data_IF_594355943037
#
_entry.id   IF_594355943037
#
_cell.length_a   1.000
_cell.length_b   1.000
_cell.length_c   1.000
_cell.angle_alpha   90.00
_cell.angle_beta   90.00
_cell.angle_gamma   90.00
#
_symmetry.space_group_name_H-M   'P 1'
#
loop_
_entity.id
_entity.type
_entity.pdbx_description
1 polymer ?
#
# COMPACT_ATOMS: atom_id res chain seq x y z
N UNK A 1 -38.11 -22.53 1.09
CA UNK A 1 -37.30 -21.98 1.24
C UNK A 1 -36.40 -22.95 1.71
N UNK A 2 -35.35 -23.92 0.09
CA UNK A 2 -34.41 -24.62 0.50
C UNK A 2 -33.15 -23.62 1.43
N UNK A 3 -32.95 -23.75 2.25
CA UNK A 3 -31.75 -23.32 3.25
C UNK A 3 -30.30 -24.20 2.22
N UNK A 4 -29.96 -24.29 1.50
CA UNK A 4 -28.43 -24.66 0.55
C UNK A 4 -27.62 -24.51 1.61
N UNK A 5 -27.11 -25.76 1.68
CA UNK A 5 -25.32 -25.60 2.40
C UNK A 5 -24.71 -24.81 2.35
N UNK A 6 -24.05 -24.12 3.30
CA UNK A 6 -23.06 -23.25 2.17
C UNK A 6 -21.81 -23.73 2.10
N UNK A 7 -21.00 -24.10 0.88
CA UNK A 7 -19.96 -24.50 0.89
C UNK A 7 -18.78 -24.25 1.56
N UNK A 8 -18.03 -25.15 3.03
CA UNK A 8 -16.99 -24.81 3.50
C UNK A 8 -16.08 -23.77 3.20
N UNK A 9 -15.49 -23.33 1.89
CA UNK A 9 -14.65 -23.03 1.76
C UNK A 9 -15.39 -21.23 1.03
N UNK A 10 -16.32 -20.82 0.96
CA UNK A 10 -16.83 -19.32 0.46
C UNK A 10 -17.54 -18.60 1.61
N UNK A 11 -17.61 -17.61 1.28
CA UNK A 11 -18.18 -16.53 2.11
C UNK A 11 -19.54 -16.38 1.15
N UNK A 12 -20.93 -16.36 1.66
CA UNK A 12 -22.25 -16.03 0.89
C UNK A 12 -22.65 -14.24 1.62
N UNK A 13 -22.98 -13.70 0.14
CA UNK A 13 -23.12 -12.56 0.13
C UNK A 13 -24.85 -12.71 0.17
N UNK A 14 -25.37 -12.35 1.22
CA UNK A 14 -27.22 -12.42 0.61
C UNK A 14 -27.55 -10.26 0.66
N UNK A 15 -28.89 -10.13 0.64
CA UNK A 15 -29.55 -8.92 0.48
C UNK A 15 -28.90 -8.03 2.01
N UNK A 16 -29.06 -8.44 2.86
CA UNK A 16 -29.10 -7.79 3.70
C UNK A 16 -27.74 -8.40 4.94
N UNK A 17 -26.99 -9.42 4.64
CA UNK A 17 -25.83 -9.87 5.47
C UNK A 17 -25.11 -10.92 4.92
N UNK A 18 -24.17 -11.07 5.50
CA UNK A 18 -23.47 -11.98 4.67
C UNK A 18 -22.76 -13.20 5.76
N UNK A 19 -22.66 -14.33 5.26
CA UNK A 19 -22.35 -15.59 5.64
C UNK A 19 -21.30 -16.24 5.98
N UNK A 20 -21.12 -17.33 6.55
CA UNK A 20 -19.51 -17.93 6.83
C UNK A 20 -18.42 -17.13 6.81
N UNK A 21 -18.67 -15.95 7.52
CA UNK A 21 -17.22 -14.62 7.47
C UNK A 21 -15.97 -15.35 8.15
N UNK A 22 -15.79 -16.17 9.01
CA UNK A 22 -15.04 -17.47 10.09
C UNK A 22 -14.83 -18.83 9.39
N UNK A 23 -13.09 -18.69 9.32
CA UNK A 23 -13.08 -19.98 8.91
C UNK A 23 -13.37 -21.40 9.90
N UNK A 24 -14.12 -21.85 9.63
CA UNK A 24 -14.61 -23.11 10.55
C UNK A 24 -13.52 -23.96 10.76
N UNK A 25 -12.11 -24.55 9.95
CA UNK A 25 -11.67 -25.24 9.88
C UNK A 25 -10.66 -25.58 11.38
N UNK A 26 -10.48 -24.46 12.31
CA UNK A 26 -9.76 -24.50 13.23
C UNK A 26 -10.55 -25.42 14.24
N UNK A 27 -11.64 -26.27 14.44
CA UNK A 27 -12.10 -26.61 15.81
C UNK A 27 -13.60 -27.91 15.26
N UNK A 28 -13.52 -28.56 13.63
CA UNK A 28 -14.86 -29.28 13.72
C UNK A 28 -14.16 -30.69 13.59
N UNK A 29 -15.35 -31.67 13.88
CA UNK A 29 -14.59 -32.92 13.59
C UNK A 29 -13.64 -33.84 12.66
N UNK A 30 -13.38 -33.14 11.92
CA UNK A 30 -12.27 -33.09 10.51
C UNK A 30 -11.10 -32.23 10.24
N UNK A 31 -10.73 -31.99 11.55
CA UNK A 31 -9.82 -30.92 11.73
C UNK A 31 -8.39 -31.53 10.85
N UNK A 32 -7.70 -31.44 9.70
CA UNK A 32 -6.68 -31.88 9.27
C UNK A 32 -5.38 -31.02 9.79
N UNK A 33 -4.57 -31.89 10.50
CA UNK A 33 -3.86 -31.45 11.09
C UNK A 33 -2.35 -30.52 10.19
N UNK A 34 -2.23 -29.48 10.28
CA UNK A 34 -1.29 -28.65 10.00
C UNK A 34 -0.16 -29.42 8.96
N UNK A 35 -0.01 -28.86 7.93
CA UNK A 35 0.84 -30.25 7.19
C UNK A 35 1.41 -29.13 6.16
N UNK A 36 3.38 -28.56 6.07
CA UNK A 36 3.60 -27.77 5.24
C UNK A 36 3.67 -28.57 3.61
N UNK A 37 3.75 -29.54 3.71
CA UNK A 37 3.35 -30.20 2.30
C UNK A 37 2.25 -29.83 1.69
N UNK A 38 1.04 -30.06 2.40
CA UNK A 38 0.10 -29.41 2.12
C UNK A 38 -0.58 -28.07 1.46
N UNK A 39 0.41 -27.23 2.75
CA UNK A 39 0.19 -25.74 2.37
C UNK A 39 0.82 -25.44 1.03
N UNK A 40 2.27 -26.19 0.53
CA UNK A 40 3.13 -25.80 0.13
C UNK A 40 2.65 -26.43 -1.54
N UNK A 41 1.48 -27.54 -1.35
CA UNK A 41 1.22 -27.99 -2.59
C UNK A 41 -0.42 -26.84 -2.75
N UNK A 42 -0.74 -25.78 -2.22
CA UNK A 42 -2.05 -25.34 -2.00
C UNK A 42 -1.66 -23.79 -2.34
N UNK A 43 -0.27 -23.51 -1.83
CA UNK A 43 0.20 -21.86 -2.27
C UNK A 43 0.53 -21.79 -3.82
N UNK A 44 0.11 -21.25 -3.84
CA UNK A 44 0.31 -20.44 -5.53
C UNK A 44 -0.09 -18.67 -5.67
N UNK A 45 0.68 -18.00 -6.61
CA UNK A 45 1.29 -16.91 -6.32
C UNK A 45 1.00 -16.54 -8.03
N UNK A 46 -0.14 -15.88 -8.76
CA UNK A 46 0.14 -15.44 -9.83
C UNK A 46 0.28 -13.66 -10.14
N UNK A 47 0.88 -13.08 -10.36
CA UNK A 47 1.42 -11.75 -11.13
C UNK A 47 0.70 -11.32 -12.11
N UNK A 48 -0.59 -10.21 -11.99
CA UNK A 48 -1.49 -9.74 -12.89
C UNK A 48 -0.67 -8.20 -13.17
N UNK A 49 -0.84 -7.79 -12.70
CA UNK A 49 0.61 -6.24 -13.19
C UNK A 49 1.53 -5.92 -12.06
N UNK A 50 2.65 -5.89 -13.10
CA UNK A 50 3.56 -5.23 -12.47
C UNK A 50 4.37 -4.09 -12.74
N UNK A 51 4.29 -2.46 -11.95
CA UNK A 51 4.91 -1.43 -12.81
C UNK A 51 5.81 -1.00 -11.07
N UNK A 52 6.36 -0.46 -11.17
CA UNK A 52 7.33 0.10 -10.23
C UNK A 52 6.33 0.71 -9.47
N UNK A 53 5.48 1.48 -9.01
CA UNK A 53 4.12 2.02 -8.67
C UNK A 53 2.91 1.19 -8.13
N UNK A 54 2.91 0.40 -9.07
CA UNK A 54 1.75 -0.15 -8.95
C UNK A 54 2.29 -2.13 -9.13
N UNK A 55 1.14 -3.06 -8.07
CA UNK A 55 1.54 -4.26 -8.17
C UNK A 55 -0.23 -5.06 -7.70
N UNK A 56 -0.74 -5.98 -8.89
CA UNK A 56 -1.40 -6.66 -8.32
C UNK A 56 -1.69 -8.08 -8.80
N UNK A 57 -1.49 -8.50 -7.87
CA UNK A 57 -1.16 -10.59 -7.60
C UNK A 57 -2.35 -10.93 -6.79
N UNK A 58 -2.52 -12.14 -6.90
CA UNK A 58 -3.33 -12.89 -6.61
C UNK A 58 -2.31 -14.13 -5.63
N UNK A 59 -2.49 -14.43 -4.31
CA UNK A 59 -2.10 -15.38 -3.87
C UNK A 59 -3.17 -16.47 -2.94
N UNK A 60 -2.95 -17.52 -3.40
CA UNK A 60 -3.94 -18.99 -3.27
C UNK A 60 -3.58 -19.80 -2.44
N UNK A 61 -4.48 -19.84 -1.66
CA UNK A 61 -4.11 -21.55 -0.75
C UNK A 61 -3.39 -20.68 0.78
N UNK A 62 -3.31 -19.54 0.97
CA UNK A 62 -2.90 -19.07 2.19
C UNK A 62 -4.20 -18.49 3.32
N UNK A 63 -4.20 -18.60 4.52
CA UNK A 63 -5.14 -17.88 5.17
C UNK A 63 -5.41 -16.57 5.85
N UNK A 64 -6.34 -16.27 5.71
CA UNK A 64 -6.82 -14.28 5.73
C UNK A 64 -5.65 -13.60 7.02
N UNK A 65 -5.04 -14.44 7.90
CA UNK A 65 -4.46 -13.87 9.00
C UNK A 65 -2.85 -13.42 8.60
N UNK A 66 -2.57 -14.28 7.47
CA UNK A 66 -1.03 -14.35 7.10
C UNK A 66 -1.18 -13.52 5.91
N UNK A 67 -2.28 -13.16 5.05
CA UNK A 67 -2.39 -11.92 4.52
C UNK A 67 -2.80 -10.79 4.85
N UNK A 68 -3.56 -10.88 5.65
CA UNK A 68 -3.26 -9.63 6.16
C UNK A 68 -2.49 -9.29 7.16
N UNK A 69 -1.44 -10.26 7.93
CA UNK A 69 -0.42 -9.89 8.10
C UNK A 69 1.15 -9.34 7.31
N UNK A 70 0.63 -9.31 6.12
CA UNK A 70 1.31 -9.30 4.77
C UNK A 70 1.03 -7.48 4.74
N UNK A 71 -0.48 -7.19 4.46
CA UNK A 71 -1.19 -6.12 4.28
C UNK A 71 -0.54 -4.65 5.64
N UNK A 72 -0.56 -5.09 6.79
CA UNK A 72 -0.15 -4.65 7.57
C UNK A 72 0.89 -4.14 7.78
N UNK A 73 2.00 -5.08 7.52
CA UNK A 73 3.74 -4.95 7.27
C UNK A 73 3.88 -3.90 6.43
N UNK A 74 3.37 -4.43 5.11
CA UNK A 74 3.46 -2.94 4.19
C UNK A 74 2.86 -1.46 4.52
N UNK A 75 2.06 -1.37 4.95
CA UNK A 75 1.59 -0.28 5.92
C UNK A 75 2.08 0.14 6.66
N UNK A 76 2.62 -0.54 7.80
CA UNK A 76 3.32 -0.53 9.07
C UNK A 76 4.69 -0.28 9.34
N UNK A 77 5.63 -1.54 8.69
CA UNK A 77 6.42 -2.11 9.35
C UNK A 77 8.25 -2.02 8.44
N UNK A 78 7.33 -1.84 6.81
CA UNK A 78 8.50 -1.49 6.04
C UNK A 78 9.08 -0.23 6.20
N UNK A 79 10.33 -0.44 6.69
CA UNK A 79 11.27 1.17 6.75
C UNK A 79 11.49 2.22 5.94
N UNK A 80 11.29 3.31 5.85
CA UNK A 80 11.92 3.98 4.38
C UNK A 80 12.36 5.23 5.48
N UNK A 81 12.64 6.37 4.09
CA UNK A 81 13.54 7.83 4.97
C UNK A 81 12.32 8.81 4.55
N UNK A 82 12.01 9.25 5.67
CA UNK A 82 11.54 10.83 5.91
C UNK A 82 12.12 11.61 6.47
N UNK A 83 11.81 13.15 6.38
CA UNK A 83 12.19 14.41 6.98
C UNK A 83 11.36 14.09 8.28
N UNK A 84 12.63 14.34 9.20
CA UNK A 84 12.31 14.28 10.97
C UNK A 84 13.07 15.31 11.42
N UNK A 85 13.97 15.69 11.22
CA UNK A 85 14.28 16.85 11.84
C UNK A 85 14.42 18.28 10.32
N UNK A 86 13.61 19.06 10.89
CA UNK A 86 13.81 20.25 10.32
C UNK A 86 14.42 21.72 10.39
N UNK A 87 15.27 22.01 10.75
CA UNK A 87 16.27 23.00 11.57
C UNK A 87 15.78 24.39 10.25
N UNK A 88 14.86 25.23 11.03
CA UNK A 88 14.56 26.53 10.02
C UNK A 88 15.35 27.47 10.37
N UNK A 89 16.43 28.30 9.46
CA UNK A 89 16.78 29.14 9.76
C UNK A 89 16.20 30.77 9.54
N UNK A 90 15.30 30.89 8.52
CA UNK A 90 14.57 31.91 8.25
C UNK A 90 13.50 31.62 7.62
N UNK A 91 12.01 31.95 8.03
CA UNK A 91 11.09 32.12 7.42
C UNK A 91 10.36 33.04 7.54
N UNK A 92 9.81 34.08 6.20
CA UNK A 92 9.77 35.04 6.59
C UNK A 92 7.99 35.03 5.74
N UNK A 93 7.57 33.65 5.10
CA UNK A 93 6.49 33.16 4.25
C UNK A 93 5.26 33.11 5.43
N UNK A 94 4.41 33.33 4.69
CA UNK A 94 2.51 33.55 5.64
C UNK A 94 2.53 32.05 5.98
N UNK A 95 3.19 31.08 5.74
CA UNK A 95 2.91 29.50 6.15
C UNK A 95 3.73 29.54 7.62
N UNK A 96 2.97 29.05 8.36
CA UNK A 96 3.65 29.04 10.10
C UNK A 96 4.48 27.93 10.05
N UNK A 97 5.67 28.05 10.68
CA UNK A 97 6.41 27.06 10.83
C UNK A 97 5.79 25.81 10.62
N UNK A 98 5.09 25.14 11.69
CA UNK A 98 4.66 24.14 11.74
C UNK A 98 4.06 23.22 10.67
N UNK A 99 3.37 24.34 10.19
CA UNK A 99 2.50 23.55 8.68
C UNK A 99 3.62 23.47 7.97
N UNK A 100 4.72 24.55 7.42
CA UNK A 100 5.69 24.16 6.48
C UNK A 100 6.30 22.96 7.11
N UNK A 101 7.14 22.90 8.41
CA UNK A 101 7.73 21.52 8.77
C UNK A 101 6.68 20.57 8.65
N UNK A 102 5.20 20.45 8.72
CA UNK A 102 4.63 19.47 8.50
C UNK A 102 4.21 18.79 6.99
N UNK A 103 4.42 19.57 6.15
CA UNK A 103 4.69 19.50 4.97
C UNK A 103 5.41 19.21 4.23
N UNK A 104 6.67 19.71 4.16
CA UNK A 104 8.02 18.82 3.76
C UNK A 104 8.10 17.34 4.75
N UNK A 105 7.60 17.19 5.98
CA UNK A 105 7.74 16.25 6.25
C UNK A 105 6.59 15.05 5.50
N UNK A 106 6.26 15.13 4.76
CA UNK A 106 5.09 14.25 3.80
C UNK A 106 6.05 14.33 2.81
N UNK A 107 6.46 15.10 2.02
CA UNK A 107 7.45 15.01 1.00
C UNK A 107 8.30 13.55 0.74
N UNK A 108 8.37 12.74 -0.35
CA UNK A 108 8.91 11.29 -0.18
C UNK A 108 10.12 11.65 -1.21
N UNK A 109 11.02 10.92 -0.64
CA UNK A 109 12.44 10.75 -1.64
C UNK A 109 13.12 9.83 -1.67
N UNK A 110 13.48 9.76 -2.95
CA UNK A 110 13.92 8.43 -3.55
C UNK A 110 15.40 8.10 -2.81
N UNK A 111 15.54 7.71 -1.97
CA UNK A 111 16.71 6.43 -1.09
C UNK A 111 16.05 5.54 -0.37
N UNK A 112 17.15 4.50 -0.81
CA UNK A 112 16.83 3.19 -0.52
C UNK A 112 17.26 2.93 1.28
N UNK A 113 16.15 3.25 2.16
CA UNK A 113 16.23 3.03 3.29
C UNK A 113 17.04 1.63 3.94
N UNK A 114 17.21 0.78 3.13
CA UNK A 114 18.22 -0.57 3.54
C UNK A 114 19.87 -0.02 3.76
N UNK A 115 19.81 1.03 3.02
CA UNK A 115 21.72 1.09 3.37
C UNK A 115 21.81 1.96 3.91
N UNK A 116 20.81 2.75 5.03
CA UNK A 116 21.01 3.12 6.45
C UNK A 116 20.66 2.54 7.61
N UNK A 117 21.27 2.68 8.61
CA UNK A 117 21.40 2.37 9.84
C UNK A 117 19.93 3.24 10.74
N UNK A 118 19.43 2.20 11.51
CA UNK A 118 18.64 3.37 12.45
C UNK A 118 19.63 4.14 13.30
N UNK A 119 19.32 5.92 13.32
CA UNK A 119 19.82 6.10 14.22
C UNK A 119 19.30 6.63 15.43
N UNK A 120 19.94 6.75 16.51
CA UNK A 120 19.65 6.50 18.25
C UNK A 120 19.48 7.99 18.25
N UNK A 121 18.22 8.67 18.63
CA UNK A 121 18.02 10.45 18.84
C UNK A 121 19.26 11.38 19.00
N UNK A 122 19.76 10.47 20.35
CA UNK A 122 20.81 11.52 21.29
C UNK A 122 22.32 11.60 20.41
N UNK A 123 22.59 10.81 19.05
CA UNK A 123 23.61 11.07 18.21
C UNK A 123 23.67 11.81 17.31
N UNK A 124 24.48 12.73 17.19
CA UNK A 124 24.79 13.50 15.77
C UNK A 124 24.40 12.69 14.65
N UNK A 125 23.95 13.86 13.32
CA UNK A 125 23.99 12.91 12.08
C UNK A 125 24.80 12.46 11.85
N UNK A 126 25.22 10.94 11.13
CA UNK A 126 26.20 10.45 10.52
C UNK A 126 25.73 10.10 8.89
N UNK A 127 26.60 10.02 7.90
CA UNK A 127 26.88 9.56 6.64
C UNK A 127 25.74 8.31 6.43
N UNK A 128 26.23 7.21 7.84
CA UNK A 128 25.61 5.93 7.80
C UNK A 128 24.00 5.95 8.17
N UNK A 129 23.11 7.33 8.89
CA UNK A 129 21.92 7.11 8.97
C UNK A 129 21.19 8.34 8.86
N UNK A 130 21.78 8.79 8.49
CA UNK A 130 21.20 10.71 7.72
C UNK A 130 21.48 11.06 6.39
N UNK A 131 20.36 11.53 5.71
CA UNK A 131 20.28 12.58 4.32
C UNK A 131 20.08 13.48 4.80
N UNK A 132 20.84 14.35 3.77
CA UNK A 132 20.51 16.10 4.40
C UNK A 132 20.20 17.04 2.85
N UNK A 133 19.03 17.63 3.51
CA UNK A 133 18.38 18.49 2.19
C UNK A 133 18.43 19.72 2.57
N UNK A 134 18.33 21.29 1.81
CA UNK A 134 18.77 22.33 1.93
C UNK A 134 17.68 22.78 1.47
N UNK A 135 17.29 24.02 1.61
CA UNK A 135 15.90 25.14 1.27
C UNK A 135 16.36 26.18 1.34
N UNK A 136 16.63 26.74 0.05
CA UNK A 136 17.04 28.60 0.10
C UNK A 136 16.50 29.36 -0.98
N UNK A 137 15.15 29.59 -0.36
CA UNK A 137 14.59 30.51 -1.80
C UNK A 137 14.06 31.74 -1.44
N UNK A 138 14.41 32.66 -2.21
CA UNK A 138 14.03 34.08 -1.85
C UNK A 138 13.04 34.73 -3.17
N UNK A 139 11.71 35.21 -3.04
CA UNK A 139 10.56 35.29 -4.38
C UNK A 139 11.15 37.03 -4.25
N UNK A 140 11.10 37.25 -5.54
CA UNK A 140 11.64 38.33 -6.55
C UNK A 140 10.49 38.99 -7.48
N UNK A 141 10.35 40.10 -7.75
CA UNK A 141 9.56 40.61 -8.74
C UNK A 141 10.41 40.18 -9.83
N UNK A 142 9.64 40.06 -11.16
CA UNK A 142 10.64 39.52 -12.68
C UNK A 142 9.96 40.61 -13.61
N UNK A 143 11.66 41.02 -13.46
CA UNK A 143 11.77 42.97 -13.91
C UNK A 143 11.31 42.46 -15.83
N UNK A 144 10.97 41.03 -16.08
CA UNK A 144 10.72 40.80 -17.60
C UNK A 144 9.87 40.48 -17.90
N UNK A 145 8.42 40.12 -16.64
CA UNK A 145 7.09 40.20 -16.54
C UNK A 145 6.68 41.46 -17.89
N UNK A 146 5.56 40.88 -18.93
CA UNK A 146 4.37 41.88 -19.96
C UNK A 146 4.11 42.24 -18.54
N UNK A 147 3.71 43.68 -19.35
CA UNK A 147 3.10 44.89 -18.14
C UNK A 147 1.54 44.38 -18.27
N UNK A 148 0.86 43.58 -19.21
CA UNK A 148 -0.52 43.00 -19.04
C UNK A 148 -0.30 41.52 -18.27
N UNK A 149 0.83 40.93 -17.67
CA UNK A 149 0.92 39.71 -16.97
C UNK A 149 0.07 39.86 -15.79
N UNK A 150 -0.72 38.75 -16.02
CA UNK A 150 -2.00 38.68 -14.67
C UNK A 150 -1.35 37.40 -13.72
N UNK A 151 -0.90 36.41 -14.10
CA UNK A 151 -0.64 35.28 -13.40
C UNK A 151 0.37 35.66 -12.51
N UNK A 152 0.43 35.09 -11.22
CA UNK A 152 1.47 35.70 -10.54
C UNK A 152 3.17 34.82 -10.72
N UNK A 153 2.69 34.19 -11.10
CA UNK A 153 3.90 33.09 -11.84
C UNK A 153 4.79 33.93 -13.23
N UNK A 154 3.95 34.87 -13.72
CA UNK A 154 4.82 35.50 -14.92
C UNK A 154 5.13 37.07 -14.14
N UNK A 155 4.58 37.75 -12.88
CA UNK A 155 4.97 38.27 -12.03
C UNK A 155 5.83 38.16 -11.16
N UNK A 156 6.30 37.01 -10.73
CA UNK A 156 7.46 37.13 -9.43
C UNK A 156 8.04 35.71 -10.15
N UNK A 157 9.06 36.00 -10.00
CA UNK A 157 10.14 34.70 -9.61
C UNK A 157 10.33 34.22 -7.91
N UNK A 158 10.06 32.83 -8.45
CA UNK A 158 10.21 31.80 -7.02
C UNK A 158 8.92 32.27 -6.07
N UNK A 159 7.47 32.81 -7.11
CA UNK A 159 6.51 32.51 -5.82
C UNK A 159 5.73 31.08 -5.15
N UNK A 160 6.52 30.26 -6.12
CA UNK A 160 5.97 29.12 -5.85
C UNK A 160 6.69 27.93 -5.58
N UNK A 161 6.92 27.68 -3.84
CA UNK A 161 8.05 26.83 -3.41
C UNK A 161 7.53 25.71 -4.19
N UNK A 162 8.17 24.65 -4.31
CA UNK A 162 8.08 23.04 -4.93
C UNK A 162 9.02 22.32 -4.47
N UNK A 163 8.82 20.81 -4.02
CA UNK A 163 9.53 20.17 -3.95
C UNK A 163 10.69 19.66 -4.42
N UNK A 164 11.00 20.04 -5.92
CA UNK A 164 12.01 20.37 -6.70
C UNK A 164 13.15 21.33 -6.44
N UNK A 165 12.54 21.98 -6.17
CA UNK A 165 13.87 22.93 -5.15
C UNK A 165 14.37 22.84 -4.18
N UNK A 166 14.42 21.62 -3.61
CA UNK A 166 15.00 20.58 -2.04
C UNK A 166 16.08 20.44 -2.72
N UNK A 167 17.44 20.54 -2.16
CA UNK A 167 18.71 20.22 -2.80
C UNK A 167 19.17 19.30 -2.06
N UNK A 168 19.54 18.09 -2.17
CA UNK A 168 20.27 17.31 -1.59
C UNK A 168 22.05 17.87 -1.31
N UNK A 169 22.61 17.80 -0.50
CA UNK A 169 23.64 18.17 0.72
C UNK A 169 24.14 17.13 0.79
N UNK A 170 25.55 16.38 0.22
CA UNK A 170 25.92 14.80 0.57
C UNK A 170 27.14 15.32 1.94
N UNK A 171 26.49 13.97 2.80
CA UNK A 171 27.82 13.60 4.00
C UNK A 171 29.09 13.12 3.34
N UNK A 172 29.75 13.06 4.40
CA UNK A 172 31.01 12.39 3.98
C UNK A 172 30.86 11.45 3.41
N UNK A 173 31.82 10.75 2.41
CA UNK A 173 31.42 9.62 1.62
C UNK A 173 29.73 9.12 0.60
N UNK A 174 28.86 9.82 1.10
CA UNK A 174 27.43 9.55 0.12
C UNK A 174 27.60 10.65 -1.47
N UNK A 175 28.43 11.05 -1.91
CA UNK A 175 28.83 11.56 -3.18
C UNK A 175 29.60 10.03 -4.03
N UNK A 176 29.84 9.46 -3.38
CA UNK A 176 30.32 8.08 -4.10
C UNK A 176 29.37 6.92 -4.15
N UNK A 177 28.64 6.98 -2.84
CA UNK A 177 27.32 5.79 -2.96
C UNK A 177 26.71 6.15 -3.71
N UNK A 178 25.94 7.62 -3.66
CA UNK A 178 24.84 7.83 -4.11
C UNK A 178 25.73 8.56 -6.01
N UNK A 179 26.76 8.60 -6.28
CA UNK A 179 27.17 9.10 -7.91
C UNK A 179 26.28 8.64 -9.20
N UNK A 180 25.77 7.38 -8.75
CA UNK A 180 24.77 7.10 -10.11
C UNK A 180 23.37 7.94 -9.92
N UNK A 181 22.84 7.51 -8.72
CA UNK A 181 21.67 8.17 -8.08
C UNK A 181 20.95 9.03 -7.06
N UNK A 182 21.72 9.90 -7.21
CA UNK A 182 21.52 11.32 -6.28
C UNK A 182 20.40 11.23 -5.18
N UNK A 183 20.14 11.30 -4.11
CA UNK A 183 18.86 11.47 -3.42
C UNK A 183 18.24 12.69 -3.75
N UNK A 184 16.95 12.60 -4.56
CA UNK A 184 16.26 13.86 -5.06
C UNK A 184 14.73 13.59 -4.22
N UNK A 185 13.57 14.60 -4.32
CA UNK A 185 12.46 14.01 -3.93
C UNK A 185 11.91 13.49 -4.74
N UNK A 186 10.55 12.54 -4.31
CA UNK A 186 10.07 11.49 -5.86
C UNK A 186 9.28 12.44 -6.86
N UNK A 187 8.41 13.03 -6.89
CA UNK A 187 7.97 14.03 -7.60
C UNK A 187 8.53 15.80 -7.17
N UNK A 188 8.81 16.29 -8.21
CA UNK A 188 9.45 17.81 -7.85
C UNK A 188 8.40 18.70 -8.35
N UNK A 189 7.35 18.54 -8.50
CA UNK A 189 6.11 19.80 -8.41
C UNK A 189 5.07 19.22 -7.30
N UNK A 190 5.34 18.88 -6.27
CA UNK A 190 4.67 19.15 -4.95
C UNK A 190 4.78 20.54 -4.30
N UNK A 191 3.50 21.46 -4.59
CA UNK A 191 3.40 22.59 -3.77
C UNK A 191 4.03 22.50 -2.33
N UNK A 192 4.81 23.03 -1.73
CA UNK A 192 5.21 23.28 -0.51
C UNK A 192 4.25 24.56 -0.10
N UNK A 193 4.96 25.56 -0.39
CA UNK A 193 4.73 27.13 0.24
C UNK A 193 4.33 28.23 -1.28
N UNK A 194 3.71 28.96 -1.28
CA UNK A 194 3.59 30.42 -1.91
C UNK A 194 3.85 31.73 -1.26
N UNK A 195 5.05 32.44 -1.91
CA UNK A 195 5.64 33.34 -1.48
C UNK A 195 5.38 34.55 -2.40
N UNK A 196 4.89 35.82 -1.78
CA UNK A 196 5.66 37.26 -2.41
C UNK A 196 6.58 37.74 -1.99
N UNK A 197 7.24 38.49 -2.68
CA UNK A 197 8.39 39.48 -3.40
C UNK A 197 9.02 39.83 -1.61
N UNK A 198 10.31 40.06 -1.54
CA UNK A 198 10.67 39.94 -0.59
C UNK A 198 10.83 38.79 0.59
N UNK A 199 9.84 37.80 0.78
CA UNK A 199 9.90 37.02 1.15
C UNK A 199 10.39 35.72 0.81
N UNK A 200 11.13 34.70 2.30
CA UNK A 200 12.38 33.61 1.98
C UNK A 200 12.11 32.80 2.87
N UNK A 201 12.14 31.41 2.59
CA UNK A 201 12.51 30.62 2.88
C UNK A 201 13.95 29.90 3.46
N UNK A 202 14.64 29.57 4.56
CA UNK A 202 15.57 29.08 4.59
C UNK A 202 15.60 27.61 5.32
N UNK A 203 16.22 27.15 5.12
CA UNK A 203 15.61 25.53 6.23
C UNK A 203 16.95 24.41 5.83
N UNK A 204 17.14 23.50 6.83
CA UNK A 204 18.22 22.32 6.34
C UNK A 204 17.49 21.03 6.91
N UNK A 205 17.10 19.97 6.29
CA UNK A 205 16.16 19.23 6.46
C UNK A 205 17.01 17.71 6.19
N UNK A 206 17.12 16.98 7.91
CA UNK A 206 17.62 15.75 8.04
C UNK A 206 16.20 14.62 7.49
N UNK A 207 16.66 13.93 6.76
CA UNK A 207 15.68 12.04 6.49
C UNK A 207 16.56 11.40 7.07
N UNK A 208 15.61 10.33 7.87
CA UNK A 208 15.87 9.52 8.93
C UNK A 208 15.29 8.19 8.39
N UNK A 209 15.70 7.39 9.04
CA UNK A 209 15.18 5.85 8.41
C UNK A 209 14.01 5.87 9.87
N UNK A 210 12.64 5.65 9.28
CA UNK A 210 11.52 5.18 10.69
C UNK A 210 11.17 4.13 9.44
N UNK A 211 9.57 3.84 10.40
CA UNK A 211 8.27 3.07 10.20
C UNK A 211 7.04 3.60 10.43
N UNK A 212 6.01 2.84 9.29
CA UNK A 212 4.93 3.50 9.52
C UNK A 212 3.89 3.85 10.42
N UNK A 213 3.97 2.94 11.58
CA UNK A 213 3.95 2.75 12.71
C UNK A 213 4.29 3.86 13.99
N UNK A 214 5.39 4.43 13.66
CA UNK A 214 5.89 5.30 14.36
C UNK A 214 4.90 6.54 13.82
N UNK A 215 5.00 6.69 12.59
CA UNK A 215 4.08 8.05 12.06
C UNK A 215 3.38 7.84 10.42
N UNK A 216 2.69 8.33 9.92
CA UNK A 216 2.25 7.81 8.60
C UNK A 216 3.32 8.29 7.58
N UNK A 217 3.97 9.32 7.44
CA UNK A 217 5.02 9.94 6.48
C UNK A 217 5.90 8.77 6.47
N UNK A 218 6.29 7.60 6.89
CA UNK A 218 7.28 6.45 6.97
C UNK A 218 6.17 5.64 5.99
N UNK A 219 4.78 5.01 5.60
CA UNK A 219 4.34 4.47 4.85
C UNK A 219 4.87 4.26 3.38
N UNK A 220 5.75 3.15 3.24
CA UNK A 220 6.34 3.35 1.40
C UNK A 220 4.92 3.14 0.42
N UNK A 221 3.93 2.53 0.87
CA UNK A 221 2.74 3.01 0.10
C UNK A 221 1.63 3.63 0.29
N UNK A 222 1.16 4.19 -0.64
CA UNK A 222 0.03 4.88 -0.79
C UNK A 222 -1.62 3.93 0.00
N UNK A 223 -1.53 2.98 -1.10
CA UNK A 223 -2.37 1.65 -0.34
C UNK A 223 -1.91 0.69 -0.87
N UNK A 224 -2.17 -0.41 0.30
CA UNK A 224 -2.06 -1.70 0.83
C UNK A 224 -2.93 -2.53 0.74
N UNK A 225 -3.92 -3.36 -0.31
CA UNK A 225 -5.01 -3.79 -0.13
C UNK A 225 -5.42 -4.77 -0.40
N UNK A 226 -6.38 -5.74 -0.28
CA UNK A 226 -7.11 -6.89 -0.62
C UNK A 226 -8.52 -7.30 -0.58
N UNK A 227 -8.65 -8.28 -2.03
CA UNK A 227 -10.08 -8.12 -1.84
C UNK A 227 -10.14 -10.02 -2.06
N UNK A 228 -11.11 -10.64 -1.59
CA UNK A 228 -11.03 -12.27 -1.61
C UNK A 228 -11.78 -12.20 -3.54
N UNK A 229 -11.74 -13.15 -3.89
CA UNK A 229 -12.07 -13.22 -5.62
C UNK A 229 -13.31 -13.56 -5.50
N UNK A 230 -14.50 -13.02 -6.43
CA UNK A 230 -16.00 -13.14 -6.34
C UNK A 230 -16.04 -14.28 -7.28
N UNK A 231 -17.11 -15.08 -6.07
CA UNK A 231 -17.61 -16.17 -6.82
C UNK A 231 -19.19 -15.79 -7.04
N UNK A 232 -19.50 -15.56 -8.51
CA UNK A 232 -20.43 -15.54 -9.25
C UNK A 232 -21.25 -16.96 -9.96
N UNK A 233 -22.16 -17.28 -9.31
CA UNK A 233 -23.07 -18.53 -10.13
C UNK A 233 -24.43 -18.25 -10.26
N UNK A 234 -24.73 -18.78 -11.28
CA UNK A 234 -25.98 -18.77 -11.84
C UNK A 234 -27.00 -20.08 -11.97
N UNK A 235 -27.70 -20.15 -10.94
CA UNK A 235 -28.30 -21.50 -10.34
C UNK A 235 -29.08 -22.25 -11.95
N UNK A 236 -30.16 -21.09 -12.28
CA UNK A 236 -31.08 -21.22 -13.26
C UNK A 236 -30.74 -20.39 -14.47
N UNK A 237 -30.98 -21.17 -15.85
CA UNK A 237 -30.38 -20.07 -16.91
C UNK A 237 -31.58 -18.84 -17.01
N UNK A 238 -30.42 -17.70 -17.18
CA UNK A 238 -31.21 -16.38 -17.35
C UNK A 238 -31.31 -15.94 -19.14
N UNK A 239 -33.10 -15.77 -19.47
CA UNK A 239 -32.86 -15.52 -21.07
C UNK A 239 -33.51 -14.33 -20.92
N UNK A 240 -33.51 -13.29 -22.46
CA UNK A 240 -33.94 -13.00 -22.90
C UNK A 240 -33.95 -11.40 -22.41
N UNK A 241 -34.76 -10.37 -21.76
CA UNK A 241 -34.70 -9.47 -20.96
C UNK A 241 -34.16 -9.40 -19.85
N UNK A 242 -34.66 -10.37 -18.90
CA UNK A 242 -33.89 -10.85 -17.89
C UNK A 242 -31.71 -11.08 -17.99
N UNK A 243 -31.64 -11.60 -18.76
CA UNK A 243 -30.66 -11.87 -18.72
C UNK A 243 -29.91 -10.02 -19.35
N UNK A 244 -30.45 -9.51 -20.12
CA UNK A 244 -29.82 -7.97 -20.08
C UNK A 244 -30.22 -7.33 -19.05
N UNK A 245 -31.03 -7.87 -18.22
CA UNK A 245 -31.38 -6.86 -16.73
C UNK A 245 -29.99 -7.17 -15.86
N UNK A 246 -30.11 -8.67 -16.07
CA UNK A 246 -28.88 -9.04 -15.44
C UNK A 246 -27.28 -8.69 -15.53
N UNK A 247 -27.23 -8.58 -16.69
CA UNK A 247 -25.94 -7.87 -17.39
C UNK A 247 -25.57 -6.17 -17.03
N UNK A 248 -27.08 -5.70 -16.54
CA UNK A 248 -26.63 -4.26 -16.22
C UNK A 248 -26.67 -4.34 -14.63
N UNK A 249 -26.77 -4.95 -13.86
CA UNK A 249 -26.87 -5.61 -12.38
C UNK A 249 -25.11 -5.77 -12.18
N UNK A 250 -24.17 -6.34 -12.87
CA UNK A 250 -22.96 -6.60 -12.71
C UNK A 250 -21.93 -4.87 -13.38
N UNK A 251 -20.63 -5.25 -12.71
CA UNK A 251 -19.74 -4.53 -13.60
C UNK A 251 -19.63 -4.71 -15.20
N UNK A 252 -19.20 -3.94 -15.84
CA UNK A 252 -18.89 -4.10 -17.22
C UNK A 252 -17.83 -5.75 -17.52
N UNK A 253 -18.25 -6.29 -18.58
CA UNK A 253 -17.02 -7.44 -18.67
C UNK A 253 -17.46 -8.68 -17.43
N UNK A 254 -18.04 -8.55 -16.29
CA UNK A 254 -18.64 -9.43 -15.68
C UNK A 254 -19.14 -10.94 -16.50
N UNK A 255 -20.49 -9.84 -17.16
CA UNK A 255 -21.65 -10.77 -17.87
C UNK A 255 -21.55 -10.71 -19.32
N UNK A 256 -21.70 -11.56 -19.96
CA UNK A 256 -21.89 -11.10 -21.31
C UNK A 256 -23.16 -11.94 -22.03
N UNK A 257 -23.13 -11.67 -23.03
CA UNK A 257 -24.83 -12.50 -23.70
C UNK A 257 -24.63 -13.22 -24.47
N UNK A 258 -24.67 -14.64 -24.26
CA UNK A 258 -24.44 -15.95 -25.55
C UNK A 258 -25.72 -15.97 -26.41
N UNK A 259 -25.40 -16.25 -27.72
CA UNK A 259 -27.06 -16.50 -28.32
C UNK A 259 -26.93 -17.99 -28.39
N UNK A 260 -27.83 -18.56 -27.81
CA UNK A 260 -28.04 -20.10 -27.83
C UNK A 260 -29.47 -20.57 -28.50
N UNK A 261 -29.66 -21.10 -29.76
CA UNK A 261 -30.56 -21.28 -30.51
C UNK A 261 -31.44 -20.36 -30.64
N UNK A 262 -31.01 -18.73 -30.89
CA UNK A 262 -31.52 -17.34 -31.55
C UNK A 262 -31.65 -17.10 -29.74
N UNK A 263 -31.97 -17.64 -28.72
CA UNK A 263 -32.44 -16.70 -27.08
C UNK A 263 -31.20 -16.06 -27.20
N UNK A 264 -31.22 -14.95 -26.34
CA UNK A 264 -30.42 -14.23 -25.37
C UNK A 264 -29.98 -15.03 -24.09
N UNK A 265 -28.53 -15.13 -23.90
CA UNK A 265 -28.72 -16.10 -22.38
C UNK A 265 -27.13 -15.34 -21.53
N UNK A 266 -27.43 -15.25 -20.65
CA UNK A 266 -26.51 -14.70 -19.87
C UNK A 266 -25.23 -15.86 -19.38
N UNK A 267 -24.02 -15.68 -19.12
CA UNK A 267 -22.60 -15.93 -18.95
C UNK A 267 -22.04 -14.94 -17.90
N UNK A 268 -21.55 -15.87 -17.47
CA UNK A 268 -20.31 -15.07 -15.95
C UNK A 268 -18.89 -15.16 -17.32
N UNK A 269 -18.32 -13.83 -17.62
CA UNK A 269 -17.15 -14.86 -18.40
C UNK A 269 -15.55 -13.90 -17.24
N UNK A 270 -16.31 -13.17 -16.35
CA UNK A 270 -14.81 -12.46 -15.80
C UNK A 270 -15.54 -11.99 -14.23
N UNK A 271 -15.69 -12.64 -13.42
CA UNK A 271 -15.76 -12.37 -11.97
C UNK A 271 -15.27 -11.47 -11.47
N UNK A 272 -14.07 -11.88 -11.72
CA UNK A 272 -12.94 -10.82 -10.76
C UNK A 272 -12.92 -8.85 -11.45
N UNK A 273 -13.69 -9.14 -12.60
CA UNK A 273 -14.13 -7.32 -12.17
C UNK A 273 -14.86 -6.77 -11.54
N UNK A 274 -15.92 -7.78 -10.73
CA UNK A 274 -17.32 -7.26 -9.92
C UNK A 274 -16.61 -6.77 -8.48
N UNK A 275 -17.18 -5.64 -8.70
CA UNK A 275 -17.13 -4.67 -7.84
C UNK A 275 -18.12 -5.00 -6.19
N UNK A 276 -19.27 -6.04 -7.09
CA UNK A 276 -20.02 -6.78 -5.45
C UNK A 276 -21.00 -5.39 -5.70
N UNK A 277 -22.15 -4.90 -6.23
CA UNK A 277 -22.75 -3.67 -5.89
C UNK A 277 -24.14 -4.20 -5.20
N UNK A 278 -24.16 -5.37 -5.38
CA UNK A 278 -25.50 -6.20 -5.11
C UNK A 278 -26.73 -6.19 -5.34
N UNK A 279 -26.42 -5.17 -6.87
CA UNK A 279 -27.75 -4.99 -7.73
C UNK A 279 -28.94 -5.82 -7.81
N UNK A 280 -27.79 -6.90 -8.63
CA UNK A 280 -28.94 -8.48 -8.78
C UNK A 280 -30.17 -9.04 -7.63
N UNK A 281 -29.36 -8.54 -6.30
CA UNK A 281 -30.24 -8.83 -5.56
C UNK A 281 -31.22 -8.28 -5.25
N UNK A 282 -31.88 -7.12 -5.78
CA UNK A 282 -32.49 -5.90 -5.88
C UNK A 282 -33.94 -6.16 -6.89
N UNK A 283 -33.67 -7.42 -7.67
CA UNK A 283 -34.36 -7.36 -8.85
C UNK A 283 -35.60 -9.41 -8.09
N UNK A 284 -36.28 -9.01 -7.76
CA UNK A 284 -36.58 -10.76 -7.54
C UNK A 284 -36.98 -11.88 -8.64
N UNK A 285 -37.02 -11.40 -9.97
CA UNK A 285 -36.93 -12.59 -10.61
C UNK A 285 -35.60 -12.87 -11.25
N UNK A 286 -34.63 -11.91 -10.22
CA UNK A 286 -32.92 -12.48 -10.54
C UNK A 286 -32.77 -13.03 -9.26
N UNK A 287 -32.92 -12.68 -7.82
CA UNK A 287 -32.04 -12.48 -6.55
C UNK A 287 -32.09 -14.14 -6.01
N UNK A 288 -33.25 -14.84 -6.80
CA UNK A 288 -33.48 -16.30 -6.19
C UNK A 288 -32.27 -16.91 -7.39
N UNK A 289 -32.10 -16.15 -8.34
CA UNK A 289 -31.43 -17.10 -10.02
C UNK A 289 -29.62 -17.32 -9.70
N UNK A 290 -29.27 -16.50 -8.70
CA UNK A 290 -28.19 -15.86 -8.88
C UNK A 290 -27.87 -15.87 -7.19
N UNK A 291 -26.43 -16.79 -7.07
CA UNK A 291 -25.39 -16.96 -5.94
C UNK A 291 -24.12 -15.84 -5.97
N UNK A 292 -24.03 -15.04 -5.04
CA UNK A 292 -23.12 -14.41 -4.84
C UNK A 292 -22.14 -14.50 -3.59
N UNK A 293 -20.92 -14.76 -4.11
CA UNK A 293 -20.20 -15.11 -2.87
C UNK A 293 -18.45 -14.50 -3.12
N UNK A 294 -17.46 -15.39 -2.23
CA UNK A 294 -16.16 -14.95 -2.28
C UNK A 294 -15.25 -16.30 -1.61
N UNK A 295 -14.38 -16.45 -2.84
CA UNK A 295 -13.65 -18.10 -2.64
C UNK A 295 -13.05 -17.44 -1.01
N UNK A 296 -12.47 -17.76 -0.07
CA UNK A 296 -11.98 -17.60 1.25
C UNK A 296 -10.20 -17.71 0.99
N UNK A 297 -9.93 -18.78 0.23
CA UNK A 297 -8.80 -19.27 -0.05
C UNK A 297 -7.82 -18.30 -1.27
N UNK A 298 -8.35 -17.49 -1.53
CA UNK A 298 -8.27 -16.76 -3.08
C UNK A 298 -8.03 -14.73 -2.66
N UNK A 299 -6.74 -14.72 -2.58
CA UNK A 299 -6.61 -12.91 -2.19
C UNK A 299 -6.21 -12.22 -3.10
N UNK A 300 -6.86 -11.07 -4.11
CA UNK A 300 -6.22 -10.17 -5.19
C UNK A 300 -6.05 -9.25 -4.32
N UNK A 301 -4.22 -9.14 -3.99
CA UNK A 301 -3.57 -8.08 -3.52
C UNK A 301 -3.60 -6.55 -4.60
N UNK A 302 -3.44 -5.78 -4.06
CA UNK A 302 -3.06 -4.41 -4.91
C UNK A 302 -2.48 -3.82 -3.78
N UNK A 303 -1.29 -3.25 -4.35
CA UNK A 303 -0.01 -2.42 -3.68
C UNK A 303 0.50 -1.29 -4.68
N UNK A 304 0.23 -0.29 -3.58
CA UNK A 304 0.59 0.66 -4.57
C UNK A 304 1.81 1.81 -4.03
N UNK A 305 2.42 1.61 -4.62
CA UNK A 305 4.09 2.43 -3.86
C UNK A 305 4.06 3.54 -3.73
N UNK A 306 4.41 4.55 -3.01
CA UNK A 306 4.71 5.67 -2.93
C UNK A 306 6.20 6.61 -4.37
N UNK A 307 6.82 5.48 -4.70
CA UNK A 307 8.02 5.75 -5.56
C UNK A 307 9.19 5.36 -4.85
N UNK A 308 9.31 5.56 -3.18
CA UNK A 308 11.28 5.22 -2.63
C UNK A 308 11.71 4.22 -2.85
N UNK A 309 10.59 2.75 -3.09
CA UNK A 309 11.01 1.80 -3.80
C UNK A 309 10.18 0.78 -4.33
N UNK A 310 10.14 0.69 -5.72
CA UNK A 310 9.43 -0.56 -6.21
C UNK A 310 8.50 -1.52 -5.45
N UNK A 311 7.12 -1.47 -5.70
CA UNK A 311 6.17 -2.03 -5.73
C UNK A 311 6.50 -3.85 -5.03
N UNK A 312 7.46 -4.41 -5.91
CA UNK A 312 7.46 -6.10 -5.91
C UNK A 312 8.63 -6.14 -4.92
N UNK A 313 9.51 -5.10 -4.76
CA UNK A 313 10.65 -5.00 -3.24
C UNK A 313 9.53 -4.56 -2.64
N UNK A 314 8.55 -3.85 -2.13
CA UNK A 314 8.18 -3.88 -1.36
C UNK A 314 7.35 -5.16 -0.44
N UNK A 315 6.47 -5.98 -1.33
CA UNK A 315 6.01 -7.16 -0.92
C UNK A 315 7.23 -8.44 -0.46
N UNK A 316 8.61 -8.27 -1.05
CA UNK A 316 9.61 -8.82 -0.43
C UNK A 316 9.96 -8.38 1.03
N UNK A 317 10.02 -7.03 1.19
CA UNK A 317 10.67 -6.44 2.08
C UNK A 317 9.44 -7.09 3.46
N UNK A 318 8.18 -7.09 2.84
CA UNK A 318 6.91 -7.20 3.82
C UNK A 318 7.11 -8.70 4.71
N UNK A 319 7.78 -9.98 3.55
CA UNK A 319 7.95 -10.92 4.20
C UNK A 319 8.91 -11.13 4.77
N UNK A 320 10.14 -10.57 4.58
CA UNK A 320 11.50 -10.65 5.43
C UNK A 320 11.58 -9.81 6.85
N UNK A 321 10.72 -8.76 6.94
CA UNK A 321 9.90 -8.36 8.41
C UNK A 321 9.32 -9.29 8.92
N UNK A 322 8.26 -10.02 8.39
CA UNK A 322 7.56 -11.10 9.25
C UNK A 322 8.79 -12.15 9.57
N UNK A 323 9.30 -12.78 9.03
CA UNK A 323 10.43 -13.84 8.82
C UNK A 323 11.29 -13.14 10.05
N UNK A 324 11.73 -11.94 10.10
CA UNK A 324 12.58 -11.42 10.91
C UNK A 324 12.03 -11.35 12.95
N UNK A 325 10.62 -10.99 12.42
CA UNK A 325 10.11 -11.62 13.39
C UNK A 325 9.95 -12.50 14.56
N UNK A 326 9.69 -13.64 13.41
CA UNK A 326 9.90 -14.83 14.13
C UNK A 326 11.08 -15.67 13.76
N UNK A 327 12.21 -14.96 13.88
CA UNK A 327 13.36 -15.21 14.17
C UNK A 327 13.99 -14.90 15.51
N UNK A 328 12.98 -13.36 15.90
CA UNK A 328 13.23 -12.56 16.83
C UNK A 328 12.70 -13.66 18.25
N UNK A 329 11.82 -13.69 17.88
CA UNK A 329 11.27 -14.82 18.99
C UNK A 329 11.97 -15.93 19.34
N UNK A 330 11.96 -17.01 18.31
CA UNK A 330 12.87 -18.09 18.42
C UNK A 330 14.43 -17.92 19.15
N UNK A 331 15.25 -17.21 18.91
CA UNK A 331 16.24 -16.50 19.46
C UNK A 331 16.09 -16.13 20.46
N UNK A 332 14.97 -15.68 21.24
CA UNK A 332 14.80 -15.58 22.40
C UNK A 332 14.32 -16.43 23.08
N UNK A 333 13.78 -17.75 22.79
CA UNK A 333 13.38 -18.97 23.53
C UNK A 333 14.61 -19.65 23.63
N UNK A 334 15.31 -19.95 22.67
CA UNK A 334 16.65 -20.53 22.79
C UNK A 334 17.68 -19.78 23.96
N UNK A 335 17.37 -18.70 24.08
CA UNK A 335 18.55 -18.05 24.72
C UNK A 335 17.87 -18.46 26.67
N UNK A 336 16.97 -18.25 27.03
CA UNK A 336 16.15 -18.52 27.73
C UNK A 336 16.55 -20.14 28.20
N UNK A 337 16.25 -21.50 27.15
CA UNK A 337 16.26 -22.42 27.24
C UNK A 337 18.13 -22.57 27.83
N UNK A 338 18.81 -21.76 27.13
CA UNK A 338 20.43 -21.99 27.09
C UNK A 338 20.49 -21.59 28.81
N UNK A 339 20.37 -20.35 29.33
CA UNK A 339 20.09 -19.99 30.57
C UNK A 339 19.94 -21.39 31.71
N UNK A 340 18.63 -21.98 31.19
CA UNK A 340 17.82 -23.22 31.79
C UNK A 340 18.89 -24.19 32.21
N UNK A 341 19.58 -24.30 31.02
CA UNK A 341 20.48 -25.69 31.08
C UNK A 341 21.82 -25.37 31.79
N UNK A 342 22.10 -24.07 31.99
CA UNK A 342 23.51 -23.42 32.50
C UNK A 342 23.09 -23.45 33.81
N UNK A 343 22.03 -23.14 34.31
CA UNK A 343 21.75 -23.10 35.97
C UNK A 343 21.59 -24.34 36.68
N UNK A 344 20.87 -25.24 35.56
CA UNK A 344 20.88 -26.83 36.26
C UNK A 344 21.85 -27.78 36.11
N UNK A 345 23.21 -26.96 35.54
CA UNK A 345 24.42 -28.18 35.82
C UNK A 345 25.60 -27.43 36.89
N UNK A 346 25.34 -27.08 37.62
CA UNK A 346 25.81 -26.91 38.87
C UNK A 346 25.12 -27.68 40.15
N UNK A 347 25.14 -28.47 40.26
CA UNK A 347 24.57 -29.38 41.54
C UNK A 347 25.52 -30.71 41.34
#
# INVERSE_FOLDING_TARGET
>A
MVKMEPREAEVTIGSHQQSNIRLSEAYGEGSQAYSLADFRRKLRMSVVKCTDEDLEFDIIGVDPAIANAIRRILIAEVPTMAADRITLINNTSFIHDKDLTNRIGLVPIRVDSRLFENRNPEQPASSQDTVVFELHIRCTKNLQAAQDSTLPKDIYSNSSVYSGHLTWVPLEGQEMLFAKNPPKPIHDDILIAKLRPGQEIDMKIEYLKGIGKTHAKFSPVATASYRLLPVIEILEDVCGEAARRLKNSFSKGVVEIEKRNGVDVAKIVNPRMDTCSRNVLMHDDLAEKVRLGRKLDHFIFSVESVGMLPSDILVKESIKVMLGKCKSFLDQIERVRGKRKNANGHH
#
